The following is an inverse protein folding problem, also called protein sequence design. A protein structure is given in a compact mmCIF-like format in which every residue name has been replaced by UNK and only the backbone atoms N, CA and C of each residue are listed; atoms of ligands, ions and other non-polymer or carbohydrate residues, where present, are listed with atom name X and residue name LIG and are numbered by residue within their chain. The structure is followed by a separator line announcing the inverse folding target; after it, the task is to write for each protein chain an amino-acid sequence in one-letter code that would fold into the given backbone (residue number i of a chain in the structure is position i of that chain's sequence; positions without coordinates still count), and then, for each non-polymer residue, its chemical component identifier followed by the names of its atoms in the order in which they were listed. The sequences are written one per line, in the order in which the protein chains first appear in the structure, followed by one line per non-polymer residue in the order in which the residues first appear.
data_IF_052054328865
#
_entry.id   IF_052054328865
#
_cell.length_a   1.000
_cell.length_b   1.000
_cell.length_c   1.000
_cell.angle_alpha   90.00
_cell.angle_beta   90.00
_cell.angle_gamma   90.00
#
_symmetry.space_group_name_H-M   'P 1'
#
loop_
_entity.id
_entity.type
_entity.pdbx_description
1 polymer ?
#
# COMPACT_ATOMS: atom_id res chain seq x y z
N UNK A 1 -0.94 14.59 -25.45
CA UNK A 1 -1.56 13.89 -25.05
C UNK A 1 -0.90 13.92 -23.64
N UNK A 2 0.57 13.57 -23.52
CA UNK A 2 1.25 13.19 -21.61
C UNK A 2 1.37 14.05 -20.79
N UNK A 3 1.18 15.81 -21.20
CA UNK A 3 1.15 16.43 -20.53
C UNK A 3 -0.05 16.65 -19.60
N UNK A 4 -1.41 16.33 -20.16
CA UNK A 4 -2.55 15.93 -19.44
C UNK A 4 -2.48 15.14 -18.48
N UNK A 5 -2.52 13.75 -18.72
CA UNK A 5 -2.00 13.05 -17.97
C UNK A 5 -1.22 13.10 -16.60
N UNK A 6 -0.26 13.81 -16.65
CA UNK A 6 0.83 14.01 -15.60
C UNK A 6 0.41 15.27 -14.52
N UNK A 7 -0.53 16.02 -15.56
CA UNK A 7 -1.30 17.25 -14.77
C UNK A 7 -2.11 16.70 -14.10
N UNK A 8 -2.98 15.97 -14.66
CA UNK A 8 -3.97 15.00 -14.42
C UNK A 8 -3.71 14.20 -12.53
N UNK A 9 -2.42 13.40 -12.63
CA UNK A 9 -2.01 12.72 -11.77
C UNK A 9 -1.63 13.46 -10.24
N UNK A 10 -1.05 14.63 -10.86
CA UNK A 10 -0.34 15.56 -9.72
C UNK A 10 -1.69 16.19 -9.31
N UNK A 11 -2.89 16.49 -10.14
CA UNK A 11 -3.89 17.40 -9.28
C UNK A 11 -4.58 16.05 -8.44
N UNK A 12 -4.62 14.76 -8.54
CA UNK A 12 -5.26 13.71 -8.19
C UNK A 12 -4.25 13.55 -6.63
N UNK A 13 -3.20 13.74 -6.52
CA UNK A 13 -2.04 13.39 -5.82
C UNK A 13 -2.09 14.67 -4.84
N UNK A 14 -2.68 15.92 -5.04
CA UNK A 14 -2.31 17.55 -4.78
C UNK A 14 -3.08 17.22 -3.24
N UNK A 15 -4.42 16.52 -3.21
CA UNK A 15 -5.30 16.10 -1.61
C UNK A 15 -4.49 15.45 -1.11
N UNK A 16 -3.32 15.25 -1.00
CA UNK A 16 -2.56 14.16 0.07
C UNK A 16 -3.26 14.02 1.51
N UNK A 17 -3.78 14.96 1.93
CA UNK A 17 -3.95 14.43 3.35
C UNK A 17 -5.43 13.48 3.57
N UNK A 18 -6.46 13.28 2.38
CA UNK A 18 -7.69 12.66 2.85
C UNK A 18 -7.57 11.95 1.52
N UNK A 19 -6.95 11.46 0.66
CA UNK A 19 -7.89 11.41 -0.81
C UNK A 19 -7.91 9.86 -0.93
N UNK A 20 -9.05 9.35 -1.00
CA UNK A 20 -9.39 7.56 -1.36
C UNK A 20 -8.62 7.36 -2.58
N UNK A 21 -8.70 8.57 -3.75
CA UNK A 21 -7.89 7.78 -5.02
C UNK A 21 -6.58 7.46 -4.33
N UNK A 22 -5.92 8.57 -4.00
CA UNK A 22 -4.61 8.20 -3.60
C UNK A 22 -3.93 6.60 -2.97
N UNK A 23 -4.88 6.70 -2.00
CA UNK A 23 -4.63 5.39 -1.40
C UNK A 23 -5.43 3.94 -2.38
N UNK A 24 -6.48 4.46 -3.49
CA UNK A 24 -6.73 3.50 -4.24
C UNK A 24 -5.47 3.16 -5.71
N UNK A 25 -4.42 3.97 -5.80
CA UNK A 25 -3.79 4.17 -6.98
C UNK A 25 -1.93 3.58 -6.94
N UNK A 26 -2.20 3.50 -4.72
CA UNK A 26 -1.18 2.96 -4.27
C UNK A 26 -0.93 2.16 -4.07
N UNK A 27 -2.13 1.66 -3.29
CA UNK A 27 -3.08 -0.09 -2.96
C UNK A 27 -2.90 -0.95 -4.37
N UNK A 28 -3.35 -0.27 -5.73
CA UNK A 28 -3.49 -0.99 -6.98
C UNK A 28 -1.59 -1.42 -7.64
N UNK A 29 -1.00 -0.59 -7.12
CA UNK A 29 0.39 -0.58 -7.40
C UNK A 29 1.14 -1.67 -6.29
N UNK A 30 0.99 -1.29 -5.36
CA UNK A 30 1.28 -2.21 -4.37
C UNK A 30 1.65 -3.75 -4.87
N UNK A 31 -0.47 -4.11 -4.65
CA UNK A 31 -0.77 -5.65 -4.96
C UNK A 31 -0.14 -5.45 -6.44
N UNK A 32 0.00 -4.89 -7.39
CA UNK A 32 0.58 -5.45 -8.70
C UNK A 32 2.33 -5.90 -8.57
N UNK A 33 2.72 -4.76 -8.03
CA UNK A 33 4.50 -4.90 -7.57
C UNK A 33 4.84 -6.32 -6.49
N UNK A 34 3.75 -6.52 -5.33
CA UNK A 34 4.10 -7.80 -4.80
C UNK A 34 3.77 -8.98 -5.65
N UNK A 35 2.62 -9.29 -7.27
CA UNK A 35 2.68 -9.93 -7.52
C UNK A 35 0.75 -10.69 -7.27
N UNK A 36 0.41 -9.94 -6.71
CA UNK A 36 -0.43 -9.97 -5.79
C UNK A 36 -1.92 -10.33 -6.64
N UNK A 37 -2.54 -11.33 -7.58
CA UNK A 37 -2.91 -11.49 -8.98
C UNK A 37 -3.71 -12.57 -8.60
N UNK A 38 -3.81 -13.41 -7.94
CA UNK A 38 -4.71 -14.65 -7.56
C UNK A 38 -4.88 -14.92 -5.96
N UNK A 39 -5.63 -15.98 -5.61
CA UNK A 39 -5.99 -16.10 -4.36
C UNK A 39 -4.60 -16.95 -3.79
N UNK A 40 -4.16 -17.67 -4.48
CA UNK A 40 -2.95 -18.33 -3.81
C UNK A 40 -1.48 -17.57 -3.44
N UNK A 41 -1.59 -16.38 -4.31
CA UNK A 41 -0.22 -15.03 -4.37
C UNK A 41 -1.54 -14.05 -3.64
N UNK A 42 -2.26 -14.09 -2.69
CA UNK A 42 -3.18 -12.92 -2.27
C UNK A 42 -1.82 -12.35 -0.95
N UNK A 43 -2.31 -11.12 -0.85
CA UNK A 43 -2.28 -9.75 0.20
C UNK A 43 -2.26 -10.19 1.40
N UNK A 44 -2.10 -11.00 2.64
CA UNK A 44 -2.78 -11.20 3.89
C UNK A 44 -2.68 -9.83 4.92
N UNK A 45 -4.01 -9.72 5.04
CA UNK A 45 -4.62 -8.26 5.88
C UNK A 45 -4.58 -7.12 5.34
N UNK A 46 -5.23 -6.79 4.24
CA UNK A 46 -5.29 -5.37 4.32
C UNK A 46 -4.91 -4.13 4.89
N UNK A 47 -5.12 -4.15 6.44
CA UNK A 47 -4.37 -3.29 7.32
C UNK A 47 -3.05 -2.55 6.49
N UNK A 48 -2.12 -3.45 6.68
CA UNK A 48 -0.90 -3.30 6.36
C UNK A 48 -0.71 -2.46 5.36
N UNK A 49 -1.77 -2.32 4.82
CA UNK A 49 -1.62 -1.24 3.10
C UNK A 49 -1.51 0.00 3.72
N UNK A 50 -2.16 0.49 4.79
CA UNK A 50 -2.23 1.84 5.58
C UNK A 50 -0.85 1.83 6.03
N UNK A 51 0.39 1.33 6.61
CA UNK A 51 1.82 1.58 6.73
C UNK A 51 2.94 1.90 5.64
N UNK A 52 2.03 0.92 4.58
CA UNK A 52 3.29 0.59 3.88
C UNK A 52 3.25 1.54 2.41
N UNK A 53 2.00 2.39 2.76
CA UNK A 53 1.48 3.42 1.46
C UNK A 53 2.60 4.58 1.64
N UNK A 54 2.82 4.96 3.04
CA UNK A 54 3.81 6.18 2.70
C UNK A 54 4.97 5.83 2.32
N UNK A 55 5.69 4.90 2.14
CA UNK A 55 6.96 4.37 1.88
C UNK A 55 6.85 3.90 0.35
N UNK A 56 5.76 3.87 -0.44
CA UNK A 56 5.30 3.77 -1.84
C UNK A 56 5.57 4.95 -2.62
N UNK A 57 5.43 5.86 -1.37
CA UNK A 57 5.09 6.93 -2.77
C UNK A 57 6.00 7.72 -1.96
N UNK A 58 6.71 8.11 -1.06
CA UNK A 58 8.46 8.73 -0.53
C UNK A 58 9.28 8.47 -1.15
N UNK A 59 9.37 6.45 -0.74
CA UNK A 59 10.75 5.52 -1.12
C UNK A 59 11.53 6.04 -0.01
N UNK A 60 12.50 5.08 0.10
CA UNK A 60 13.80 5.24 0.94
C UNK A 60 13.15 3.82 2.56
N UNK A 61 14.35 3.87 2.82
CA UNK A 61 14.47 2.64 4.20
C UNK A 61 13.95 3.01 5.05
N UNK A 62 12.80 2.23 5.81
CA UNK A 62 12.40 2.88 7.09
C UNK A 62 13.77 2.77 8.00
N UNK A 63 14.81 2.41 8.13
CA UNK A 63 15.93 2.91 8.72
C UNK A 63 16.60 4.30 8.55
N UNK A 64 16.27 4.71 7.74
CA UNK A 64 17.33 6.26 7.84
C UNK A 64 16.03 7.25 7.40
N UNK A 65 15.00 6.89 8.09
CA UNK A 65 14.10 8.05 8.25
C UNK A 65 14.16 8.62 9.70
N UNK A 66 13.94 9.95 10.06
CA UNK A 66 14.35 10.23 11.54
C UNK A 66 12.69 9.93 12.34
N UNK A 67 13.06 9.41 13.42
CA UNK A 67 12.28 8.67 14.83
C UNK A 67 10.86 9.87 13.96
N UNK A 68 10.97 11.37 14.28
CA UNK A 68 9.74 12.15 14.27
C UNK A 68 8.55 11.80 13.09
N UNK A 69 9.38 11.33 11.56
CA UNK A 69 8.81 11.17 10.59
C UNK A 69 8.33 9.76 10.59
N UNK A 70 8.77 8.97 11.20
CA UNK A 70 8.21 7.44 10.95
C UNK A 70 7.16 7.73 11.98
N UNK A 71 7.43 8.39 13.27
CA UNK A 71 5.90 8.54 14.15
C UNK A 71 4.90 8.97 13.54
N UNK A 72 5.17 10.46 12.72
CA UNK A 72 3.75 10.60 11.85
C UNK A 72 3.31 9.86 10.46
N UNK A 73 4.30 9.02 10.16
CA UNK A 73 3.83 7.85 9.21
C UNK A 73 2.85 6.80 9.74
N UNK A 74 3.13 6.58 11.21
CA UNK A 74 2.47 5.56 12.10
C UNK A 74 0.75 6.38 12.38
N UNK A 75 1.09 7.46 12.96
CA UNK A 75 0.28 8.29 12.95
C UNK A 75 -0.91 8.18 11.83
N UNK A 76 -0.38 8.46 10.97
CA UNK A 76 -1.43 8.78 9.55
C UNK A 76 -2.21 7.48 9.11
N UNK A 77 -1.33 6.26 9.44
CA UNK A 77 -1.58 4.90 8.95
C UNK A 77 -2.88 4.52 9.96
N UNK A 78 -3.19 4.86 11.33
CA UNK A 78 -3.92 4.46 11.95
C UNK A 78 -5.55 5.07 11.59
N UNK A 79 -5.87 6.60 10.84
CA UNK A 79 -6.51 7.80 10.26
C UNK A 79 -6.85 6.28 8.72
N UNK A 80 -5.53 6.11 8.36
CA UNK A 80 -5.77 5.28 6.61
C UNK A 80 -6.67 4.00 6.74
N UNK A 81 -6.13 3.44 7.99
CA UNK A 81 -6.90 2.11 8.42
C UNK A 81 -8.55 1.99 8.36
N UNK A 82 -8.96 2.88 8.49
CA UNK A 82 -10.68 3.82 8.67
C UNK A 82 -11.31 3.33 7.05
N UNK A 83 -10.42 4.57 6.62
CA UNK A 83 -10.37 4.97 5.37
C UNK A 83 -10.60 3.77 3.70
N UNK A 84 -9.71 2.59 4.57
CA UNK A 84 -9.22 1.41 3.92
C UNK A 84 -10.39 0.48 3.79
N UNK A 85 -11.01 0.50 5.09
CA UNK A 85 -12.12 -0.33 4.85
C UNK A 85 -13.46 -0.35 3.89
N UNK A 86 -13.51 1.12 3.87
CA UNK A 86 -14.98 1.70 2.67
C UNK A 86 -14.14 1.48 1.49
N UNK A 87 -12.75 1.90 1.18
CA UNK A 87 -12.21 1.85 -0.60
C UNK A 87 -12.08 0.24 -0.92
N UNK A 88 -11.81 -0.70 -0.19
CA UNK A 88 -11.65 -2.11 -0.35
C UNK A 88 -13.09 -2.76 -0.63
N UNK A 89 -14.35 -2.17 0.11
CA UNK A 89 -15.67 -2.44 -0.57
C UNK A 89 -15.83 -1.51 -2.23
N UNK A 90 -15.23 -0.07 -2.29
CA UNK A 90 -15.96 0.53 -3.61
C UNK A 90 -15.02 -0.35 -4.58
N UNK A 91 -13.49 -0.99 -4.36
CA UNK A 91 -12.86 -1.82 -5.65
C UNK A 91 -13.05 -2.46 -5.91
N UNK A 92 -13.99 -3.76 -4.68
CA UNK A 92 -14.02 -4.50 -4.86
C UNK A 92 -15.65 -4.51 -5.58
N UNK A 93 -16.37 -3.94 -5.69
CA UNK A 93 -17.83 -3.45 -6.31
C UNK A 93 -17.69 -3.04 -7.55
N UNK A 94 -16.28 -2.77 -8.24
CA UNK A 94 -16.19 -2.51 -9.47
C UNK A 94 -14.77 -3.65 -9.88
N UNK A 95 -15.11 -4.29 -8.96
CA UNK A 95 -13.96 -5.54 -9.81
C UNK A 95 -12.56 -5.58 -9.99
N UNK A 96 -12.07 -4.16 -9.06
CA UNK A 96 -10.49 -3.79 -9.36
C UNK A 96 -9.54 -4.92 -8.80
N UNK A 97 -10.69 -5.51 -7.68
CA UNK A 97 -9.63 -6.30 -6.30
C UNK A 97 -10.84 -7.40 -6.31
N UNK A 98 -10.17 -8.81 -5.82
CA UNK A 98 -10.91 -9.72 -5.13
C UNK A 98 -10.57 -9.96 -3.50
N UNK A 99 -11.56 -10.40 -2.66
CA UNK A 99 -11.19 -10.23 -1.55
C UNK A 99 -11.61 -11.78 -0.67
N UNK A 100 -11.21 -12.14 0.28
CA UNK A 100 -11.12 -13.40 0.52
C UNK A 100 -11.21 -12.86 2.52
N UNK A 101 -12.66 -13.92 3.31
CA UNK A 101 -11.98 -14.04 4.51
C UNK A 101 -11.05 -15.11 5.12
N UNK A 102 -10.05 -14.94 5.60
CA UNK A 102 -8.66 -15.75 6.27
C UNK A 102 -9.34 -15.46 7.71
N UNK A 103 -9.90 -17.02 7.58
CA UNK A 103 -10.66 -17.30 8.87
C UNK A 103 -9.75 -17.88 10.15
N UNK A 104 -8.65 -17.83 10.05
CA UNK A 104 -7.84 -18.34 10.81
C UNK A 104 -7.35 -16.82 11.80
N UNK A 105 -6.86 -15.88 11.33
CA UNK A 105 -6.81 -14.59 11.16
C UNK A 105 -7.59 -13.33 11.40
N UNK A 106 -9.46 -14.13 10.75
CA UNK A 106 -10.26 -12.90 11.03
C UNK A 106 -9.61 -11.93 9.99
N UNK A 107 -9.00 -11.88 9.15
CA UNK A 107 -8.55 -10.46 8.18
C UNK A 107 -8.73 -10.63 6.73
N UNK A 108 -9.00 -9.57 6.41
CA UNK A 108 -9.59 -9.56 4.63
C UNK A 108 -8.12 -9.66 3.92
N UNK A 109 -7.84 -10.33 3.37
CA UNK A 109 -6.55 -11.05 2.45
C UNK A 109 -7.48 -10.41 1.26
N UNK A 110 -6.49 -10.28 0.54
CA UNK A 110 -7.03 -9.48 -1.54
C UNK A 110 -5.79 -9.34 -2.26
N UNK A 111 -6.26 -9.32 -3.53
CA UNK A 111 -5.39 -9.35 -4.79
C UNK A 111 -6.21 -8.55 -5.58
N UNK A 112 -5.76 -8.65 -6.95
CA UNK A 112 -5.75 -7.61 -7.72
C UNK A 112 -6.54 -8.48 -9.02
N UNK A 113 -7.29 -7.97 -9.65
CA UNK A 113 -8.01 -8.67 -10.56
C UNK A 113 -7.11 -8.02 -11.84
N UNK A 114 -6.38 -8.37 -12.64
CA UNK A 114 -5.51 -8.12 -13.58
C UNK A 114 -6.31 -7.48 -15.09
N UNK A 115 -7.33 -8.40 -15.19
CA UNK A 115 -7.73 -8.24 -16.59
C UNK A 115 -8.99 -6.78 -16.28
N UNK A 116 -9.50 -6.63 -15.20
CA UNK A 116 -10.35 -5.57 -14.83
C UNK A 116 -9.54 -4.06 -14.67
N UNK A 117 -8.45 -4.14 -14.99
CA UNK A 117 -7.70 -3.00 -15.05
C UNK A 117 -6.61 -2.64 -16.55
N UNK A 118 -6.75 -1.12 -16.74
CA UNK A 118 -6.49 -0.75 -18.17
C UNK A 118 -4.96 -1.41 -18.22
N UNK A 119 -4.55 -1.68 -19.37
CA UNK A 119 -2.99 -1.87 -19.44
C UNK A 119 -2.13 -0.67 -19.53
N UNK A 120 -2.39 0.62 -20.04
CA UNK A 120 -1.83 1.96 -19.78
C UNK A 120 -2.02 2.33 -18.56
N UNK A 121 -2.76 1.80 -17.39
CA UNK A 121 -3.10 1.95 -16.19
C UNK A 121 -1.87 2.05 -15.13
N UNK A 122 -0.87 0.92 -15.95
CA UNK A 122 0.26 0.29 -15.28
C UNK A 122 1.72 0.75 -16.09
N UNK A 123 1.32 2.42 -16.90
CA UNK A 123 2.50 3.00 -18.04
C UNK A 123 3.90 3.18 -16.96
N UNK A 124 4.89 2.50 -17.26
CA UNK A 124 5.95 2.52 -16.03
C UNK A 124 6.59 3.93 -15.81
N UNK A 125 6.15 4.62 -16.69
CA UNK A 125 7.03 6.04 -16.93
C UNK A 125 6.02 6.93 -16.16
N UNK A 126 5.17 6.67 -15.48
CA UNK A 126 3.89 7.48 -14.78
C UNK A 126 4.38 7.05 -13.31
N UNK A 127 4.44 6.08 -13.40
CA UNK A 127 4.75 5.37 -11.71
C UNK A 127 6.02 5.14 -11.48
N UNK A 128 7.13 5.69 -12.19
CA UNK A 128 8.24 4.90 -12.33
C UNK A 128 9.06 4.79 -10.52
N UNK A 129 8.65 5.94 -9.96
CA UNK A 129 9.15 6.59 -8.72
C UNK A 129 8.64 5.39 -7.72
N UNK A 130 7.26 5.39 -8.00
CA UNK A 130 6.52 4.47 -6.92
C UNK A 130 6.72 3.00 -7.00
N UNK A 131 6.92 2.18 -8.09
CA UNK A 131 7.52 1.23 -9.04
C UNK A 131 8.74 0.65 -7.61
N UNK A 132 9.58 1.45 -8.24
CA UNK A 132 11.34 1.92 -7.54
C UNK A 132 11.24 1.69 -6.05
N UNK A 133 10.34 2.66 -5.01
CA UNK A 133 10.33 2.17 -4.10
C UNK A 133 9.43 1.18 -3.43
N UNK A 134 8.83 0.59 -4.42
CA UNK A 134 8.03 -0.71 -3.73
C UNK A 134 9.13 -1.45 -4.18
N UNK A 135 9.94 -1.83 -5.10
CA UNK A 135 11.35 -2.64 -5.25
C UNK A 135 11.98 -2.59 -3.93
N UNK A 136 12.29 -1.75 -3.49
CA UNK A 136 13.12 -1.08 -2.24
C UNK A 136 12.99 -1.62 -1.27
N UNK A 137 11.30 -1.27 -0.93
CA UNK A 137 10.50 -2.00 0.53
C UNK A 137 11.02 -3.59 0.28
N UNK A 138 10.54 -4.13 -0.57
CA UNK A 138 10.90 -5.51 -0.87
C UNK A 138 11.98 -6.23 -0.75
N UNK A 139 13.28 -5.38 -0.81
CA UNK A 139 14.49 -5.83 -0.17
C UNK A 139 14.70 -5.90 0.62
N UNK A 140 14.49 -4.54 1.65
CA UNK A 140 14.39 -4.07 2.65
C UNK A 140 13.63 -4.32 4.32
N UNK A 141 12.00 -4.99 3.55
CA UNK A 141 11.29 -5.66 4.25
C UNK A 141 11.27 -7.15 4.52
N UNK A 142 12.31 -7.79 3.62
CA UNK A 142 12.22 -8.87 3.06
C UNK A 142 10.86 -9.84 2.20
N UNK A 143 11.51 -10.82 1.26
CA UNK A 143 10.29 -11.09 0.19
C UNK A 143 9.01 -11.79 0.60
N UNK A 144 8.78 -11.67 1.62
CA UNK A 144 7.38 -12.12 2.86
C UNK A 144 6.47 -10.81 2.84
N UNK A 145 6.53 -9.18 2.78
CA UNK A 145 5.88 -8.52 2.91
C UNK A 145 4.33 -8.91 2.69
N UNK A 146 3.82 -9.83 1.73
CA UNK A 146 2.55 -10.10 1.31
C UNK A 146 1.99 -11.06 2.81
N UNK A 147 2.44 -12.01 3.20
CA UNK A 147 2.43 -12.97 3.93
C UNK A 147 2.82 -12.97 5.82
N UNK A 148 3.45 -11.67 5.96
CA UNK A 148 3.94 -11.30 7.08
C UNK A 148 2.69 -10.79 7.91
N UNK A 149 2.82 -10.96 9.06
CA UNK A 149 1.51 -10.46 10.30
C UNK A 149 1.37 -8.43 9.99
N UNK A 150 0.71 -8.13 10.72
CA UNK A 150 0.76 -7.10 10.45
C UNK A 150 1.46 -6.20 12.12
N UNK A 151 1.42 -7.32 13.08
CA UNK A 151 2.38 -7.34 14.23
C UNK A 151 3.77 -7.27 13.63
N UNK A 152 4.35 -8.05 12.77
CA UNK A 152 6.17 -7.88 12.44
C UNK A 152 6.38 -6.96 11.42
N UNK A 153 5.15 -6.67 10.54
CA UNK A 153 5.28 -5.50 9.77
C UNK A 153 6.09 -4.46 10.71
N UNK A 154 4.94 -4.00 11.94
CA UNK A 154 5.20 -3.11 12.68
C UNK A 154 6.23 -2.59 13.74
N UNK A 155 6.71 -3.86 14.00
CA UNK A 155 7.78 -4.31 14.52
C UNK A 155 9.00 -4.03 13.83
N UNK A 156 9.31 -4.18 12.70
CA UNK A 156 10.41 -4.04 11.74
C UNK A 156 10.75 -2.48 11.28
N UNK A 157 9.31 -2.05 11.43
CA UNK A 157 9.27 -0.83 10.63
C UNK A 157 9.61 0.10 11.68
N UNK A 158 8.79 0.14 12.67
CA UNK A 158 8.76 1.24 14.07
C UNK A 158 9.56 0.84 14.97
N UNK A 159 9.63 -0.34 16.00
CA UNK A 159 9.73 -0.57 17.04
C UNK A 159 11.46 -1.12 16.98
N UNK A 160 11.83 -1.71 15.59
CA UNK A 160 13.75 -1.57 15.61
C UNK A 160 13.92 -0.33 15.10
N UNK A 161 13.29 0.71 14.62
CA UNK A 161 13.41 2.40 14.76
C UNK A 161 13.00 3.07 15.97
N UNK A 162 13.14 2.08 17.28
CA UNK A 162 12.60 2.95 18.74
C UNK A 162 11.55 3.75 18.75
N UNK A 163 10.66 3.22 18.03
CA UNK A 163 9.02 4.07 17.55
C UNK A 163 8.41 3.41 19.01
N UNK A 164 7.48 3.85 19.50
CA UNK A 164 6.76 3.54 20.85
C UNK A 164 5.48 3.36 19.98
N UNK A 165 5.60 2.36 19.59
CA UNK A 165 3.66 1.78 18.98
C UNK A 165 2.92 1.51 19.68
N UNK A 166 1.63 1.72 19.80
CA UNK A 166 0.89 1.28 20.54
C UNK A 166 0.61 -0.17 19.62
N UNK A 167 0.14 -0.96 21.15
CA UNK A 167 0.05 -2.30 20.74
C UNK A 167 -0.85 -2.62 19.42
N UNK A 168 -0.09 -3.00 18.17
CA UNK A 168 -1.12 -3.51 16.46
C UNK A 168 -1.87 -4.49 16.42
#
# INVERSE_FOLDING_TARGET
MQQNRSSAKKRMMFIQKEDYNFLAYSMIILLKFLDCTSEAKRFRDFRKIAYLVDFVNEGGEPSMFEEQHLADIYNKAQIKKKLLHHLIIVLKNRNLISVSLNKTSQTIDLWLNKEAIPVDFFDAKMFENEIENVAELQKTLTTRVRSMTIKNLVEKIFNDNNILTWGV
#
